data_IF_861033566234
#
_entry.id   IF_861033566234
#
_cell.length_a   1.000
_cell.length_b   1.000
_cell.length_c   1.000
_cell.angle_alpha   90.00
_cell.angle_beta   90.00
_cell.angle_gamma   90.00
#
_symmetry.space_group_name_H-M   'P 1'
#
loop_
_entity.id
_entity.type
_entity.pdbx_description
1 polymer ?
#
# COMPACT_ATOMS: atom_id res chain seq x y z
N UNK A 1 -6.89 -21.64 -8.33
CA UNK A 1 -5.20 -21.95 -9.14
C UNK A 1 -4.91 -20.62 -8.79
N UNK A 2 -5.53 -19.35 -9.75
CA UNK A 2 -4.57 -18.07 -9.57
C UNK A 2 -5.22 -17.34 -8.26
N UNK A 3 -5.89 -17.11 -7.97
CA UNK A 3 -6.90 -16.94 -6.49
C UNK A 3 -6.27 -18.00 -5.50
N UNK A 4 -5.81 -18.69 -4.95
CA UNK A 4 -5.29 -19.53 -4.10
C UNK A 4 -3.52 -18.88 -3.78
N UNK A 5 -3.10 -18.96 -5.60
CA UNK A 5 -1.52 -18.11 -5.14
C UNK A 5 -2.03 -16.61 -4.46
N UNK A 6 -2.69 -15.87 -4.94
CA UNK A 6 -3.26 -14.65 -4.83
C UNK A 6 -3.57 -14.53 -2.85
N UNK A 7 -4.04 -15.54 -2.30
CA UNK A 7 -4.69 -15.47 -1.49
C UNK A 7 -2.97 -15.70 -0.42
N UNK A 8 -2.51 -16.49 -0.96
CA UNK A 8 -1.02 -17.18 -0.26
C UNK A 8 -0.01 -15.76 0.16
N UNK A 9 0.38 -15.40 -1.51
CA UNK A 9 0.44 -13.93 -1.36
C UNK A 9 0.51 -13.10 -0.76
N UNK A 10 -0.79 -12.72 -0.22
CA UNK A 10 -1.65 -11.69 0.75
C UNK A 10 -1.01 -12.30 2.11
N UNK A 11 -1.42 -13.67 2.47
CA UNK A 11 -0.81 -14.33 3.87
C UNK A 11 0.62 -13.70 4.20
N UNK A 12 1.39 -14.11 3.34
CA UNK A 12 2.71 -13.76 3.30
C UNK A 12 3.13 -12.15 3.56
N UNK A 13 2.34 -11.50 3.01
CA UNK A 13 2.52 -9.94 2.82
C UNK A 13 2.02 -9.25 4.20
N UNK A 14 0.80 -10.07 4.70
CA UNK A 14 0.49 -9.88 5.89
C UNK A 14 1.67 -9.85 7.46
N UNK A 15 1.82 -11.15 6.57
CA UNK A 15 3.06 -11.73 8.03
C UNK A 15 4.48 -10.80 8.14
N UNK A 16 4.82 -10.60 6.95
CA UNK A 16 5.83 -9.35 6.88
C UNK A 16 5.69 -8.13 7.53
N UNK A 17 4.15 -7.21 6.96
CA UNK A 17 3.86 -6.36 7.33
C UNK A 17 3.40 -6.36 9.03
N UNK A 18 2.59 -7.14 9.38
CA UNK A 18 2.45 -6.96 10.84
C UNK A 18 3.61 -7.26 11.38
N UNK A 19 4.40 -7.52 10.98
CA UNK A 19 5.81 -8.05 11.99
C UNK A 19 6.47 -6.67 11.88
N UNK A 20 5.96 -5.73 11.46
CA UNK A 20 6.63 -4.11 11.12
C UNK A 20 5.79 -3.14 11.65
N UNK A 21 4.36 -3.46 11.79
CA UNK A 21 3.41 -2.28 11.88
C UNK A 21 2.63 -3.05 13.01
N UNK A 22 3.11 -2.90 14.63
CA UNK A 22 2.67 -3.41 14.99
C UNK A 22 1.11 -3.32 15.66
N UNK A 23 0.64 -1.97 15.45
CA UNK A 23 -1.08 -1.69 15.55
C UNK A 23 -1.79 -2.83 14.85
N UNK A 24 -1.41 -3.22 13.03
CA UNK A 24 -2.07 -4.31 12.59
C UNK A 24 -2.31 -5.74 13.61
N UNK A 25 -1.28 -6.14 14.38
CA UNK A 25 -1.39 -7.23 15.10
C UNK A 25 -2.29 -6.58 16.67
N UNK A 26 -2.10 -5.49 16.99
CA UNK A 26 -3.05 -5.14 18.09
C UNK A 26 -4.54 -5.45 17.73
N UNK A 27 -4.97 -4.61 16.83
CA UNK A 27 -5.99 -5.17 15.93
C UNK A 27 -6.55 -6.30 15.64
N UNK A 28 -5.54 -7.31 15.31
CA UNK A 28 -5.97 -8.29 14.87
C UNK A 28 -6.36 -9.43 16.30
N UNK A 29 -5.35 -8.99 17.17
CA UNK A 29 -5.10 -9.48 18.78
C UNK A 29 -6.62 -9.54 19.51
N UNK A 30 -6.72 -8.13 18.99
CA UNK A 30 -8.34 -7.52 19.39
C UNK A 30 -9.51 -8.05 18.98
N UNK A 31 -10.17 -7.98 17.86
CA UNK A 31 -11.06 -8.55 16.88
C UNK A 31 -11.19 -9.92 17.18
N UNK A 32 -9.75 -10.83 17.41
CA UNK A 32 -10.06 -12.68 17.73
C UNK A 32 -10.04 -12.52 18.94
N UNK A 33 -9.54 -11.77 19.74
CA UNK A 33 -10.32 -12.00 21.26
C UNK A 33 -11.45 -11.72 21.80
N UNK A 34 -12.78 -10.98 20.41
CA UNK A 34 -13.59 -10.91 20.87
C UNK A 34 -14.39 -11.83 20.12
N UNK A 35 -13.94 -12.68 19.60
CA UNK A 35 -14.58 -13.76 19.04
C UNK A 35 -14.91 -13.32 17.23
N UNK A 36 -14.55 -12.38 17.09
CA UNK A 36 -14.23 -12.07 15.79
C UNK A 36 -13.50 -12.54 14.78
N UNK A 37 -13.56 -11.73 13.47
CA UNK A 37 -12.76 -12.28 12.20
C UNK A 37 -12.16 -11.17 11.60
N UNK A 38 -10.89 -11.46 10.77
CA UNK A 38 -9.84 -10.56 10.51
C UNK A 38 -10.36 -10.63 9.00
N UNK A 39 -10.39 -9.27 8.26
CA UNK A 39 -10.42 -9.12 7.42
C UNK A 39 -9.89 -7.86 6.10
N UNK A 40 -9.54 -8.24 5.34
CA UNK A 40 -8.84 -6.87 4.98
C UNK A 40 -9.65 -6.20 3.95
N UNK A 41 -10.09 -4.75 3.81
CA UNK A 41 -10.70 -4.32 2.76
C UNK A 41 -9.78 -4.26 1.50
N UNK A 42 -8.82 -3.54 1.78
CA UNK A 42 -8.01 -3.66 0.67
C UNK A 42 -6.34 -3.53 1.21
N UNK A 43 -5.54 -3.39 0.17
CA UNK A 43 -3.88 -3.47 0.66
C UNK A 43 -3.64 -2.49 -0.68
N UNK A 44 -2.81 -1.53 -0.23
CA UNK A 44 -2.19 -0.07 -0.75
C UNK A 44 -0.66 -0.19 -0.97
N UNK A 45 -0.16 0.00 -2.07
CA UNK A 45 0.84 0.71 -2.50
C UNK A 45 1.40 1.63 -3.67
N UNK A 46 2.74 2.04 -3.28
CA UNK A 46 3.18 3.41 -3.77
C UNK A 46 4.16 2.67 -5.02
N UNK A 47 4.76 3.85 -5.78
CA UNK A 47 5.48 3.32 -7.56
C UNK A 47 5.34 5.19 -7.81
N UNK A 48 6.23 4.70 -8.76
CA UNK A 48 6.59 6.09 -9.99
C UNK A 48 6.50 5.97 -11.49
N UNK A 49 5.97 6.70 -11.82
CA UNK A 49 5.46 7.04 -13.10
C UNK A 49 6.95 7.17 -13.77
N UNK A 50 7.97 6.39 -14.04
CA UNK A 50 9.24 6.68 -14.40
C UNK A 50 9.44 5.49 -14.93
N UNK A 51 10.27 6.24 -16.43
CA UNK A 51 10.71 5.42 -17.48
C UNK A 51 12.17 5.09 -17.23
N UNK A 52 12.25 3.23 -16.95
CA UNK A 52 13.98 3.23 -16.95
C UNK A 52 14.45 2.36 -17.52
N UNK A 53 16.15 2.42 -18.25
CA UNK A 53 16.00 1.74 -18.83
C UNK A 53 16.99 0.15 -18.46
N UNK A 54 16.38 -1.06 -18.82
CA UNK A 54 17.07 -2.20 -18.25
C UNK A 54 17.21 -2.94 -19.38
N UNK A 55 18.38 -3.81 -18.95
CA UNK A 55 18.82 -4.89 -19.57
C UNK A 55 17.58 -5.51 -20.82
N UNK A 56 16.42 -5.57 -20.61
CA UNK A 56 15.45 -6.03 -20.82
C UNK A 56 14.70 -4.92 -22.03
N UNK A 57 15.05 -4.06 -21.76
CA UNK A 57 14.47 -2.49 -21.99
C UNK A 57 13.69 -1.66 -21.45
N UNK A 58 13.16 -0.55 -21.79
CA UNK A 58 12.39 0.18 -21.09
C UNK A 58 11.21 -0.14 -20.35
N UNK A 59 11.32 -0.05 -18.72
CA UNK A 59 10.16 -0.28 -17.87
C UNK A 59 9.94 0.72 -16.78
N UNK A 60 8.80 1.30 -16.86
CA UNK A 60 7.47 2.31 -16.14
C UNK A 60 7.63 1.75 -14.96
N UNK A 61 8.12 2.47 -13.99
CA UNK A 61 8.41 1.85 -13.03
C UNK A 61 6.98 1.88 -11.62
N UNK A 62 5.56 2.50 -12.66
CA UNK A 62 5.05 2.90 -11.57
C UNK A 62 3.57 1.63 -12.05
N UNK A 63 2.40 2.24 -11.80
CA UNK A 63 1.07 1.41 -11.86
C UNK A 63 1.47 0.46 -13.56
N UNK A 64 1.82 0.87 -14.24
CA UNK A 64 2.13 -0.09 -15.42
C UNK A 64 2.92 -1.19 -14.44
N UNK A 65 3.91 -1.31 -14.18
CA UNK A 65 4.86 -2.56 -13.50
C UNK A 65 3.78 -3.28 -12.42
N UNK A 66 3.55 -2.58 -11.62
CA UNK A 66 3.13 -3.07 -10.21
C UNK A 66 1.14 -3.97 -11.07
N UNK A 67 0.62 -3.11 -11.86
CA UNK A 67 -0.70 -3.31 -12.37
C UNK A 67 -0.50 -5.11 -13.38
N UNK A 68 0.48 -4.96 -14.09
CA UNK A 68 1.00 -6.16 -14.32
C UNK A 68 0.64 -7.66 -13.36
N UNK A 69 1.23 -7.39 -12.28
CA UNK A 69 0.93 -8.50 -11.34
C UNK A 69 0.03 -8.79 -10.19
N UNK A 70 -1.03 -7.30 -10.50
CA UNK A 70 -2.57 -7.58 -10.17
C UNK A 70 -3.32 -8.06 -10.82
N UNK A 71 -2.97 -7.91 -12.30
CA UNK A 71 -4.01 -8.37 -13.60
C UNK A 71 -3.50 -9.83 -13.66
N UNK A 72 -2.24 -10.21 -13.48
CA UNK A 72 -1.94 -11.70 -13.71
C UNK A 72 -2.18 -12.83 -12.34
N UNK A 73 -2.65 -11.93 -11.23
CA UNK A 73 -3.34 -12.33 -10.23
C UNK A 73 -5.11 -12.55 -10.02
N UNK A 74 -5.42 -12.35 -11.33
CA UNK A 74 -6.87 -11.92 -11.59
C UNK A 74 -7.61 -11.13 -11.63
N UNK A 75 -7.05 -10.21 -10.77
CA UNK A 75 -7.54 -8.81 -10.51
C UNK A 75 -7.77 -7.76 -11.96
N UNK A 76 -9.21 -6.99 -11.69
CA UNK A 76 -9.16 -6.17 -12.85
C UNK A 76 -9.35 -4.51 -12.52
N UNK A 77 -9.12 -3.68 -12.81
CA UNK A 77 -8.91 -2.56 -12.94
C UNK A 77 -10.39 -1.99 -12.42
N UNK A 78 -10.66 -1.40 -11.73
CA UNK A 78 -12.15 -0.73 -11.34
C UNK A 78 -12.70 0.31 -11.03
N UNK A 79 -11.50 1.75 -11.09
CA UNK A 79 -11.48 3.16 -11.03
C UNK A 79 -9.86 3.23 -11.06
N UNK A 80 -10.01 5.02 -11.06
CA UNK A 80 -9.04 5.93 -11.22
C UNK A 80 -8.98 7.07 -10.74
N UNK A 81 -7.73 7.37 -9.84
CA UNK A 81 -8.06 8.80 -9.07
C UNK A 81 -7.45 9.57 -9.92
N UNK A 82 -7.23 11.10 -9.91
CA UNK A 82 -5.97 11.82 -10.06
C UNK A 82 -5.78 12.69 -9.07
N UNK A 83 -4.90 13.45 -8.46
CA UNK A 83 -4.41 14.24 -6.89
C UNK A 83 -3.50 15.08 -7.43
N UNK A 84 -4.19 16.47 -8.41
CA UNK A 84 -3.02 16.94 -9.39
C UNK A 84 -2.14 18.47 -8.35
N UNK A 85 -2.75 18.27 -7.40
CA UNK A 85 -1.92 19.25 -6.33
C UNK A 85 -0.46 18.42 -5.52
N UNK A 86 -0.65 16.95 -5.84
CA UNK A 86 0.19 16.50 -5.43
C UNK A 86 1.12 15.26 -6.47
N UNK A 87 0.91 15.60 -7.76
CA UNK A 87 1.40 14.78 -8.67
C UNK A 87 0.93 13.63 -8.62
N UNK A 88 -0.37 12.88 -8.01
CA UNK A 88 -0.48 11.18 -8.19
C UNK A 88 -1.96 10.88 -8.99
N UNK A 89 -1.26 9.85 -9.01
CA UNK A 89 -2.59 8.91 -10.06
C UNK A 89 -2.70 7.71 -9.28
N UNK A 90 -3.74 7.76 -9.14
CA UNK A 90 -3.99 5.93 -8.41
C UNK A 90 -4.80 5.49 -9.07
N UNK A 91 -5.13 3.71 -9.22
CA UNK A 91 -5.48 2.97 -10.09
C UNK A 91 -6.18 2.02 -8.26
N UNK A 92 -7.46 1.53 -8.57
CA UNK A 92 -8.04 0.44 -7.50
C UNK A 92 -8.03 -0.61 -8.57
N UNK A 93 -8.04 -1.98 -8.40
CA UNK A 93 -8.23 -3.12 -8.29
C UNK A 93 -9.35 -3.94 -8.01
N UNK A 94 -10.29 -4.82 -8.35
CA UNK A 94 -11.22 -5.58 -7.49
C UNK A 94 -10.71 -6.77 -8.51
N UNK A 95 -11.05 -7.86 -7.41
CA UNK A 95 -10.45 -9.62 -7.90
C UNK A 95 -12.03 -10.46 -8.21
N UNK A 96 -12.53 -10.85 -8.98
CA UNK A 96 -13.79 -11.14 -9.64
C UNK A 96 -14.42 -11.87 -8.06
N UNK A 97 -13.57 -12.59 -7.33
CA UNK A 97 -13.59 -13.95 -6.56
C UNK A 97 -13.51 -13.28 -5.22
N UNK A 98 -13.25 -11.86 -5.02
CA UNK A 98 -13.08 -11.10 -3.85
C UNK A 98 -14.10 -12.02 -2.85
N UNK A 99 -15.64 -11.96 -2.97
CA UNK A 99 -16.21 -12.88 -1.78
C UNK A 99 -16.08 -14.30 -1.54
N UNK A 100 -15.90 -14.93 -2.41
CA UNK A 100 -15.45 -16.60 -2.28
C UNK A 100 -14.24 -16.94 -1.41
N UNK A 101 -13.21 -15.77 -1.90
CA UNK A 101 -12.15 -16.36 -1.23
C UNK A 101 -11.54 -15.23 -0.29
N UNK A 102 -12.22 -14.52 -0.36
CA UNK A 102 -12.10 -12.95 0.92
C UNK A 102 -10.58 -12.41 0.77
N UNK A 103 -10.81 -11.98 -0.82
CA UNK A 103 -9.31 -10.88 -1.48
C UNK A 103 -10.03 -9.51 -1.16
N UNK A 104 -9.05 -8.91 -0.41
CA UNK A 104 -9.18 -7.51 -0.54
C UNK A 104 -8.62 -6.82 -2.23
N UNK A 105 -9.07 -5.63 -1.80
CA UNK A 105 -8.99 -4.95 -3.33
C UNK A 105 -7.34 -4.39 -3.33
N UNK A 106 -6.99 -3.92 -4.77
CA UNK A 106 -5.68 -3.19 -4.42
C UNK A 106 -5.82 -1.72 -4.81
N UNK A 107 -5.23 -1.29 -4.04
CA UNK A 107 -5.16 0.25 -4.32
C UNK A 107 -3.53 0.71 -4.60
N UNK A 108 -3.11 0.76 -6.16
CA UNK A 108 -1.86 1.00 -6.43
C UNK A 108 -1.79 2.57 -7.20
N UNK A 109 -1.03 3.36 -6.17
CA UNK A 109 -0.26 4.90 -6.62
C UNK A 109 0.40 5.20 -7.05
N UNK A 110 0.49 6.01 -8.45
CA UNK A 110 2.13 6.37 -8.58
C UNK A 110 2.51 8.16 -8.25
N UNK A 111 3.72 8.14 -8.14
CA UNK A 111 3.76 9.94 -8.51
C UNK A 111 4.29 10.07 -9.76
N UNK A 112 4.16 10.90 -10.64
CA UNK A 112 4.11 11.46 -11.98
C UNK A 112 5.58 12.15 -11.59
N UNK A 113 6.72 11.72 -11.64
CA UNK A 113 8.17 12.20 -11.43
C UNK A 113 8.52 13.42 -12.30
N UNK A 114 7.91 13.38 -13.92
CA UNK A 114 7.93 14.15 -14.87
C UNK A 114 7.23 15.49 -14.76
N UNK A 115 6.25 15.87 -13.53
CA UNK A 115 5.50 16.93 -13.08
C UNK A 115 6.09 17.51 -11.93
N UNK A 116 7.78 17.02 -11.10
CA UNK A 116 8.37 17.65 -10.35
C UNK A 116 8.95 18.82 -10.82
N UNK A 117 9.89 19.22 -9.80
CA UNK A 117 10.88 20.51 -10.13
C UNK A 117 11.87 19.55 -10.80
N UNK A 118 12.47 19.65 -11.71
CA UNK A 118 13.74 19.28 -12.78
C UNK A 118 14.87 18.91 -11.38
N UNK A 119 15.15 19.02 -10.89
CA UNK A 119 16.25 18.88 -10.07
C UNK A 119 16.16 17.88 -9.27
N UNK A 120 14.64 17.71 -8.32
CA UNK A 120 13.72 16.68 -8.06
C UNK A 120 13.59 15.02 -8.83
N UNK A 121 13.33 15.59 -9.80
CA UNK A 121 12.81 14.48 -10.99
C UNK A 121 14.48 14.06 -11.46
N UNK A 122 15.27 14.60 -11.49
CA UNK A 122 16.68 13.96 -11.88
C UNK A 122 17.12 13.30 -10.88
N UNK A 123 17.20 13.64 -9.34
CA UNK A 123 17.45 12.79 -8.26
C UNK A 123 17.20 11.60 -8.18
N UNK A 124 15.42 11.77 -8.29
CA UNK A 124 14.76 10.23 -7.77
C UNK A 124 15.08 9.50 -9.62
N UNK A 125 15.43 9.66 -10.85
CA UNK A 125 15.95 8.96 -11.94
C UNK A 125 17.43 8.21 -11.03
N UNK A 126 18.01 9.26 -11.32
CA UNK A 126 19.34 8.80 -11.08
C UNK A 126 19.46 7.70 -9.82
N UNK A 127 18.31 8.13 -8.57
CA UNK A 127 18.27 6.85 -7.93
C UNK A 127 17.99 5.56 -8.29
N UNK A 128 16.67 5.78 -9.13
CA UNK A 128 15.84 4.66 -9.49
C UNK A 128 16.76 3.47 -10.52
N UNK A 129 17.26 4.71 -11.27
CA UNK A 129 18.46 3.91 -12.40
C UNK A 129 19.80 2.55 -11.80
N UNK A 130 19.82 2.72 -10.92
CA UNK A 130 20.42 2.11 -9.80
C UNK A 130 20.23 0.41 -9.44
N UNK A 131 18.59 0.17 -10.01
CA UNK A 131 18.32 -1.18 -10.31
C UNK A 131 19.60 -2.55 -10.17
N UNK A 132 19.49 -3.14 -8.48
CA UNK A 132 20.34 -4.20 -8.79
C UNK A 132 20.00 -5.72 -9.35
N UNK A 133 18.92 -5.87 -9.68
CA UNK A 133 18.78 -6.97 -10.07
C UNK A 133 17.50 -7.03 -11.16
N UNK A 134 17.34 -8.32 -11.94
CA UNK A 134 16.37 -8.21 -12.87
C UNK A 134 14.75 -8.14 -12.24
N UNK A 135 14.06 -7.20 -13.20
CA UNK A 135 12.67 -6.88 -12.98
C UNK A 135 11.86 -7.87 -13.34
N UNK A 136 11.47 -8.68 -12.25
CA UNK A 136 10.78 -10.04 -13.13
C UNK A 136 9.24 -9.92 -13.75
N UNK A 137 9.10 -10.37 -14.84
CA UNK A 137 7.74 -10.31 -15.19
C UNK A 137 6.62 -11.11 -14.43
N UNK A 138 5.46 -10.87 -14.43
CA UNK A 138 4.72 -11.69 -13.76
C UNK A 138 4.25 -13.38 -14.47
N UNK A 139 4.31 -13.34 -15.85
CA UNK A 139 4.18 -13.99 -16.69
C UNK A 139 5.22 -15.02 -16.10
N UNK A 140 6.15 -14.58 -16.39
CA UNK A 140 7.47 -15.43 -16.07
C UNK A 140 7.28 -16.01 -14.76
N UNK A 141 7.04 -16.07 -13.83
CA UNK A 141 6.30 -16.61 -12.47
C UNK A 141 5.04 -17.39 -12.27
N UNK A 142 4.23 -16.87 -12.71
CA UNK A 142 3.10 -17.87 -12.98
C UNK A 142 2.82 -19.09 -14.15
N UNK A 143 3.78 -18.88 -14.83
CA UNK A 143 4.22 -20.12 -16.11
C UNK A 143 5.22 -21.15 -15.21
N UNK A 144 5.68 -21.22 -14.35
CA UNK A 144 6.61 -22.25 -13.95
C UNK A 144 5.65 -23.48 -13.58
N UNK A 145 6.24 -24.67 -13.34
CA UNK A 145 5.44 -25.81 -12.92
C UNK A 145 6.18 -25.23 -11.32
N UNK A 146 5.89 -24.78 -10.37
CA UNK A 146 5.65 -24.90 -8.87
C UNK A 146 4.85 -25.09 -8.61
N UNK A 147 4.70 -25.16 -6.83
CA UNK A 147 3.50 -24.98 -6.00
C UNK A 147 3.04 -24.05 -6.18
N UNK A 148 1.80 -23.67 -5.39
CA UNK A 148 1.02 -22.37 -5.09
C UNK A 148 1.93 -21.58 -4.06
N UNK A 149 2.75 -22.21 -3.06
CA UNK A 149 3.69 -21.56 -1.66
C UNK A 149 4.73 -20.94 -2.60
N UNK A 150 5.08 -21.74 -3.17
CA UNK A 150 6.73 -21.22 -4.05
C UNK A 150 6.50 -19.90 -4.74
N UNK A 151 5.25 -20.41 -5.82
CA UNK A 151 5.06 -19.08 -6.67
C UNK A 151 4.73 -17.92 -5.68
N UNK A 152 4.03 -18.19 -4.48
CA UNK A 152 3.42 -16.67 -3.69
C UNK A 152 4.93 -16.09 -3.01
N UNK A 153 6.06 -16.98 -2.68
CA UNK A 153 6.93 -17.10 -2.17
C UNK A 153 7.67 -15.75 -3.40
N UNK A 154 8.22 -16.04 -4.43
CA UNK A 154 8.93 -15.53 -5.48
C UNK A 154 8.00 -14.38 -5.98
N UNK A 155 6.53 -14.25 -5.81
CA UNK A 155 5.77 -13.05 -6.23
C UNK A 155 5.92 -12.00 -4.98
N UNK A 156 6.27 -12.26 -4.03
CA UNK A 156 6.53 -11.99 -2.76
C UNK A 156 7.76 -11.11 -2.78
N UNK A 157 8.63 -11.64 -3.57
CA UNK A 157 10.29 -10.66 -3.87
C UNK A 157 9.51 -9.57 -4.82
N UNK A 158 8.96 -9.31 -5.59
CA UNK A 158 8.25 -8.08 -6.09
C UNK A 158 8.12 -6.99 -5.26
N UNK A 159 7.48 -7.16 -4.15
CA UNK A 159 6.89 -5.87 -3.20
C UNK A 159 8.25 -5.66 -1.82
N UNK A 160 9.06 -5.16 -2.82
CA UNK A 160 10.69 -4.71 -2.17
C UNK A 160 10.57 -3.50 -3.19
N UNK A 161 12.18 -2.88 -2.48
CA UNK A 161 12.97 -2.10 -3.30
C UNK A 161 14.02 -2.42 -4.12
N UNK A 162 13.59 -2.67 -5.65
CA UNK A 162 14.47 -3.27 -6.37
C UNK A 162 15.53 -2.00 -6.91
N UNK A 163 15.88 -1.16 -6.09
CA UNK A 163 17.30 -0.34 -6.19
C UNK A 163 18.23 -0.10 -5.01
N UNK A 164 19.13 0.14 -5.46
CA UNK A 164 19.91 0.62 -4.25
C UNK A 164 19.89 1.47 -3.33
N UNK A 165 20.12 1.44 -2.06
CA UNK A 165 20.39 2.58 -1.12
C UNK A 165 20.49 3.61 -1.58
N UNK A 166 19.19 4.78 -1.75
CA UNK A 166 19.64 5.85 -2.02
C UNK A 166 20.52 6.66 -1.11
N UNK A 167 21.29 8.22 -1.48
CA UNK A 167 22.30 8.67 -0.70
C UNK A 167 21.05 9.54 0.38
N UNK A 168 21.75 9.39 1.55
CA UNK A 168 20.78 10.40 2.45
C UNK A 168 20.14 11.56 2.25
N UNK A 169 21.59 12.76 1.52
CA UNK A 169 21.25 13.72 1.07
C UNK A 169 19.63 13.81 -0.27
N UNK A 170 19.91 13.01 -0.96
CA UNK A 170 18.79 12.85 -1.63
C UNK A 170 17.92 12.64 -1.20
N UNK A 171 17.35 11.78 -0.12
CA UNK A 171 16.38 11.22 0.37
C UNK A 171 15.37 12.37 1.25
N UNK A 172 16.29 13.30 2.05
CA UNK A 172 16.46 14.66 2.23
C UNK A 172 15.74 15.81 1.96
N UNK A 173 16.37 15.90 0.49
CA UNK A 173 15.85 17.16 -0.31
C UNK A 173 14.47 16.60 -1.01
N UNK A 174 14.48 15.19 -1.68
CA UNK A 174 13.10 14.70 -2.07
C UNK A 174 11.77 14.90 -1.07
N UNK A 175 12.60 14.40 0.27
CA UNK A 175 11.84 15.15 1.32
C UNK A 175 10.69 16.24 1.39
N UNK A 176 11.52 17.35 0.91
CA UNK A 176 10.95 18.68 1.19
C UNK A 176 10.29 19.16 -0.25
N UNK A 177 9.89 18.39 -0.98
CA UNK A 177 8.98 18.19 -2.24
C UNK A 177 8.25 17.74 -2.47
N UNK A 178 8.05 16.16 -2.27
CA UNK A 178 7.47 15.21 -2.01
C UNK A 178 7.98 13.43 -0.90
N UNK A 179 7.26 13.95 0.14
CA UNK A 179 7.14 12.62 1.01
C UNK A 179 7.18 11.43 0.45
N UNK A 180 6.00 11.46 -0.03
CA UNK A 180 5.47 10.03 -1.17
C UNK A 180 7.02 10.05 -1.92
N UNK A 181 7.86 10.67 -2.99
CA UNK A 181 8.93 10.42 -3.21
C UNK A 181 9.99 9.77 -1.94
N UNK A 182 10.25 10.34 -1.58
CA UNK A 182 10.97 10.16 -0.39
C UNK A 182 10.62 8.86 0.71
N UNK A 183 9.65 8.90 0.43
CA UNK A 183 8.97 6.84 1.01
C UNK A 183 9.32 5.96 0.15
N UNK A 184 9.14 5.72 -1.63
CA UNK A 184 9.27 5.24 -2.28
C UNK A 184 10.73 4.92 -2.60
N UNK A 185 11.51 5.63 -2.93
CA UNK A 185 12.80 5.73 -2.43
C UNK A 185 13.44 5.09 -1.61
N UNK A 186 13.13 5.10 -0.26
CA UNK A 186 13.55 4.23 0.65
C UNK A 186 13.20 2.97 0.79
N UNK A 187 11.81 2.68 0.40
CA UNK A 187 10.77 1.47 0.63
C UNK A 187 10.23 0.89 -0.69
N UNK A 188 10.31 1.05 -1.23
CA UNK A 188 10.39 0.88 -3.52
C UNK A 188 8.30 0.53 -3.15
N UNK A 189 8.22 -1.04 -3.69
CA UNK A 189 7.22 -1.58 -3.80
C UNK A 189 6.52 -2.40 -2.63
N UNK A 190 7.33 -1.98 -1.44
CA UNK A 190 6.92 -2.62 -0.02
C UNK A 190 5.09 -2.04 0.39
N UNK A 191 4.56 -2.84 0.98
CA UNK A 191 2.66 -2.88 1.20
C UNK A 191 3.48 -1.02 2.10
N UNK A 192 2.30 -0.26 1.94
CA UNK A 192 2.22 0.79 2.44
C UNK A 192 1.11 0.57 3.62
N UNK A 193 -0.19 0.02 3.40
CA UNK A 193 -0.79 -0.20 4.22
C UNK A 193 -1.98 -1.50 3.74
N UNK A 194 -2.31 -2.07 4.89
CA UNK A 194 -3.36 -3.03 4.66
C UNK A 194 -3.95 -2.33 5.48
N UNK A 195 -5.32 -2.60 4.96
CA UNK A 195 -6.71 -1.62 5.86
C UNK A 195 -8.00 -2.83 6.69
N UNK A 196 -8.08 -3.22 7.54
CA UNK A 196 -8.88 -3.75 8.37
C UNK A 196 -10.39 -3.44 7.83
N UNK A 197 -11.47 -4.25 7.40
CA UNK A 197 -12.64 -4.50 6.60
C UNK A 197 -13.51 -4.75 8.40
N UNK A 198 -13.97 -3.43 8.76
CA UNK A 198 -14.79 -3.79 9.91
C UNK A 198 -16.35 -4.16 9.64
N UNK A 199 -16.85 -4.26 8.49
CA UNK A 199 -18.28 -4.82 7.89
C UNK A 199 -18.02 -6.51 7.85
N UNK A 200 -17.09 -7.04 8.08
CA UNK A 200 -16.29 -8.45 8.07
C UNK A 200 -15.63 -8.74 9.89
N UNK A 201 -15.75 -7.95 10.24
CA UNK A 201 -15.27 -8.20 11.92
C UNK A 201 -15.83 -9.28 12.68
N UNK A 202 -17.62 -9.79 12.39
CA UNK A 202 -18.29 -10.55 12.70
C UNK A 202 -18.21 -10.38 14.51
N UNK A 203 -18.43 -9.68 15.11
CA UNK A 203 -18.34 -9.30 16.55
C UNK A 203 -19.43 -8.50 17.34
N UNK A 204 -20.47 -8.57 17.86
CA UNK A 204 -20.90 -7.73 18.88
C UNK A 204 -20.39 -6.69 19.90
N UNK A 205 -18.77 -7.02 20.04
CA UNK A 205 -18.50 -6.25 20.72
C UNK A 205 -17.73 -4.76 20.01
N UNK A 206 -17.36 -5.15 18.58
CA UNK A 206 -17.12 -4.06 17.69
C UNK A 206 -17.64 -3.80 16.58
N UNK A 207 -18.90 -3.18 16.70
CA UNK A 207 -19.68 -3.42 15.79
C UNK A 207 -19.70 -2.45 14.47
N UNK A 208 -18.84 -1.28 14.42
CA UNK A 208 -18.19 -0.38 13.65
C UNK A 208 -17.36 0.13 13.63
N UNK A 209 -17.07 1.18 12.93
CA UNK A 209 -15.44 1.59 12.71
C UNK A 209 -15.18 2.80 14.41
N UNK A 210 -16.29 3.68 14.41
CA UNK A 210 -16.37 3.70 16.03
C UNK A 210 -15.56 3.29 16.93
N UNK A 211 -16.57 2.21 17.70
CA UNK A 211 -16.35 1.70 18.68
C UNK A 211 -14.75 0.80 18.20
N UNK A 212 -14.53 0.63 16.48
CA UNK A 212 -13.48 -0.16 16.80
C UNK A 212 -12.20 0.87 17.09
N UNK A 213 -12.01 2.06 16.51
CA UNK A 213 -11.06 3.02 16.58
C UNK A 213 -10.85 3.38 18.26
N UNK A 214 -11.83 3.89 18.80
CA UNK A 214 -11.97 4.00 20.62
C UNK A 214 -11.59 2.75 21.36
N UNK A 215 -11.33 1.70 20.94
CA UNK A 215 -11.22 0.07 21.39
C UNK A 215 -9.54 0.60 21.26
N UNK A 216 -9.21 0.03 19.84
CA UNK A 216 -7.75 0.18 19.36
C UNK A 216 -7.12 1.63 20.12
N UNK A 217 -7.72 2.75 20.43
CA UNK A 217 -6.84 4.22 21.26
C UNK A 217 -7.16 3.69 22.70
N UNK A 218 -7.84 2.94 23.26
CA UNK A 218 -7.80 2.14 25.19
C UNK A 218 -6.61 1.34 25.15
N UNK A 219 -6.48 0.35 23.71
CA UNK A 219 -5.21 -0.28 23.99
C UNK A 219 -3.95 0.29 23.34
N UNK A 220 -3.72 1.95 23.27
CA UNK A 220 -2.92 2.66 23.40
C UNK A 220 -2.04 2.87 22.07
N UNK A 221 -2.87 2.29 21.20
CA UNK A 221 -2.38 2.25 19.16
C UNK A 221 -2.77 3.87 19.68
N UNK A 222 -1.89 4.90 18.99
CA UNK A 222 -1.97 6.31 18.49
C UNK A 222 -2.95 6.56 17.27
N UNK A 223 -4.08 6.57 17.32
CA UNK A 223 -4.98 6.67 16.45
C UNK A 223 -5.26 7.98 15.82
N UNK A 224 -5.37 8.19 14.37
CA UNK A 224 -5.97 9.74 13.94
C UNK A 224 -7.15 10.13 14.57
N UNK A 225 -6.80 11.04 14.55
CA UNK A 225 -8.19 11.97 15.37
C UNK A 225 -9.55 11.81 14.61
N UNK A 226 -9.40 11.65 13.53
CA UNK A 226 -10.77 12.06 12.64
C UNK A 226 -10.82 11.05 11.92
N UNK A 227 -12.17 10.08 11.84
CA UNK A 227 -12.69 9.47 10.94
C UNK A 227 -13.28 9.97 9.65
N UNK A 228 -12.58 9.77 8.29
CA UNK A 228 -13.08 10.46 7.54
C UNK A 228 -13.89 9.79 6.65
N UNK A 229 -14.80 10.94 5.73
CA UNK A 229 -16.36 9.63 5.40
C UNK A 229 -16.99 10.18 5.92
N UNK A 230 -18.20 9.54 5.63
CA UNK A 230 -19.90 9.65 6.16
C UNK A 230 -20.25 8.40 5.55
N UNK A 231 -21.37 7.86 6.36
CA UNK A 231 -22.11 6.89 5.58
C UNK A 231 -22.89 7.29 4.38
N UNK A 232 -23.48 8.48 4.38
CA UNK A 232 -24.14 8.96 2.85
C UNK A 232 -22.84 9.16 1.67
N UNK A 233 -21.90 9.15 1.84
CA UNK A 233 -20.86 8.38 1.15
C UNK A 233 -20.12 7.25 0.69
N UNK A 234 -20.99 6.39 1.79
CA UNK A 234 -20.22 5.34 1.58
C UNK A 234 -19.50 4.63 1.88
N UNK A 235 -18.23 5.37 2.59
CA UNK A 235 -17.24 5.08 3.46
C UNK A 235 -16.65 6.00 3.95
N UNK A 236 -16.21 5.19 5.14
CA UNK A 236 -15.73 5.68 6.94
C UNK A 236 -14.48 5.05 6.74
N UNK A 237 -13.28 5.72 6.72
CA UNK A 237 -12.06 5.24 7.34
C UNK A 237 -11.13 6.05 8.72
N UNK A 238 -10.42 5.21 8.66
CA UNK A 238 -9.53 5.95 9.50
C UNK A 238 -8.11 5.13 9.93
N UNK A 239 -6.94 5.51 10.56
CA UNK A 239 -5.60 5.05 9.98
C UNK A 239 -4.97 5.46 11.75
N UNK A 240 -4.28 4.44 11.97
CA UNK A 240 -3.22 4.49 13.46
C UNK A 240 -2.15 5.80 12.35
N UNK A 241 -0.90 6.18 13.87
CA UNK A 241 0.29 7.14 12.90
C UNK A 241 0.94 5.79 12.89
N UNK A 242 1.76 6.33 11.88
CA UNK A 242 2.68 5.56 10.72
C UNK A 242 3.84 5.24 11.94
N UNK A 243 4.17 3.84 11.46
CA UNK A 243 5.94 3.31 12.58
C UNK A 243 6.79 4.20 12.07
N UNK A 244 7.83 4.49 12.69
CA UNK A 244 9.25 4.64 12.76
C UNK A 244 9.97 3.24 12.39
N UNK A 245 10.89 3.03 11.51
CA UNK A 245 12.21 1.88 11.45
C UNK A 245 13.39 2.49 10.97
N UNK A 246 14.17 1.59 11.30
CA UNK A 246 15.46 1.79 10.38
C UNK A 246 15.56 1.47 9.43
N UNK A 247 15.67 2.42 8.40
CA UNK A 247 16.26 2.51 6.99
C UNK A 247 17.58 2.56 6.45
N UNK A 248 18.37 1.53 5.59
CA UNK A 248 19.46 1.48 4.61
C UNK A 248 19.53 2.96 3.88
N UNK A 249 20.89 3.61 4.11
CA UNK A 249 20.86 4.54 3.00
C UNK A 249 22.26 4.77 2.83
N UNK A 250 22.71 5.83 1.88
CA UNK A 250 24.39 5.73 2.07
C UNK A 250 24.65 7.26 2.24
N UNK A 251 25.98 6.74 3.09
CA UNK A 251 26.47 8.44 3.74
C UNK A 251 27.33 8.90 2.62
N UNK A 252 26.78 10.00 2.42
CA UNK A 252 27.04 11.32 1.37
C UNK A 252 28.54 11.17 1.03
N UNK A 253 29.58 11.13 2.01
CA UNK A 253 31.13 11.05 2.26
C UNK A 253 31.64 9.76 2.13
N UNK A 254 31.18 8.90 2.61
CA UNK A 254 32.11 7.78 2.66
C UNK A 254 31.36 6.69 1.79
N UNK A 255 30.28 7.32 1.44
CA UNK A 255 29.35 6.17 0.38
C UNK A 255 29.50 4.70 1.12
N UNK A 256 29.62 4.39 2.45
CA UNK A 256 28.90 3.82 3.00
C UNK A 256 27.70 3.63 3.70
N UNK A 257 27.20 2.28 3.64
CA UNK A 257 25.87 1.78 4.74
C UNK A 257 25.61 2.51 5.98
N UNK A 258 24.54 2.58 6.17
CA UNK A 258 24.09 3.64 7.57
C UNK A 258 22.43 4.11 7.55
N UNK A 259 22.26 3.55 8.81
CA UNK A 259 20.88 3.34 9.15
C UNK A 259 20.23 4.49 10.12
N UNK A 260 19.28 4.96 9.35
CA UNK A 260 18.61 6.48 9.88
C UNK A 260 16.99 5.92 9.75
N UNK A 261 16.54 6.27 10.90
CA UNK A 261 15.52 6.63 11.70
C UNK A 261 14.20 7.09 10.30
N UNK A 262 12.92 6.72 10.04
CA UNK A 262 12.12 6.73 9.07
C UNK A 262 10.81 6.22 9.11
N UNK A 263 9.84 7.32 8.60
CA UNK A 263 9.04 6.53 8.79
C UNK A 263 8.13 5.49 7.48
N UNK A 264 7.58 4.21 8.20
CA UNK A 264 7.56 3.22 6.80
C UNK A 264 5.91 3.35 6.55
N UNK A 265 4.98 2.41 7.37
CA UNK A 265 3.73 2.45 7.11
C UNK A 265 2.87 2.87 8.82
N UNK A 266 1.42 2.74 8.20
CA UNK A 266 0.67 2.73 9.35
C UNK A 266 -0.55 1.58 8.95
N UNK A 267 -1.45 1.25 9.92
CA UNK A 267 -2.64 0.51 9.48
C UNK A 267 -3.74 1.20 9.58
N UNK A 268 -4.54 0.89 8.83
CA UNK A 268 -6.30 1.20 8.36
C UNK A 268 -7.09 0.71 8.73
N UNK A 269 -8.53 1.15 9.14
CA UNK A 269 -9.41 0.63 9.16
C UNK A 269 -10.48 1.21 8.16
N UNK A 270 -11.53 0.37 7.83
CA UNK A 270 -12.37 0.71 6.65
C UNK A 270 -13.83 0.06 6.93
N UNK A 271 -14.90 0.89 7.08
CA UNK A 271 -16.57 0.34 6.90
C UNK A 271 -17.36 0.95 6.00
N UNK A 272 -17.78 -0.18 5.17
CA UNK A 272 -18.19 0.55 3.73
C UNK A 272 -19.95 0.33 4.16
N UNK A 273 -20.60 1.18 3.43
CA UNK A 273 -22.38 1.55 3.39
C UNK A 273 -23.05 0.92 2.25
N UNK A 274 -24.03 1.01 2.38
CA UNK A 274 -24.93 0.93 1.56
C UNK A 274 -25.36 2.99 0.77
N UNK A 275 -25.14 2.53 -0.69
CA UNK A 275 -25.50 3.69 -1.28
C UNK A 275 -26.20 3.22 -2.49
N UNK A 276 -27.04 4.33 -2.85
CA UNK A 276 -27.99 4.07 -4.02
C UNK A 276 -27.04 4.04 -5.18
N UNK A 277 -27.36 2.97 -6.02
CA UNK A 277 -27.09 2.34 -7.08
C UNK A 277 -27.41 3.17 -8.66
N UNK A 278 -26.78 2.74 -9.81
CA UNK A 278 -27.35 3.23 -11.15
C UNK A 278 -29.17 3.25 -11.31
N UNK A 279 -29.51 1.31 -11.06
CA UNK A 279 -30.59 1.08 -10.75
C UNK A 279 -31.22 1.55 -9.83
N UNK A 280 -31.26 2.66 -9.15
CA UNK A 280 -32.30 2.92 -7.65
C UNK A 280 -31.97 1.77 -6.69
N UNK A 281 -30.82 0.72 -6.88
CA UNK A 281 -31.19 -0.42 -5.81
C UNK A 281 -29.97 0.46 -4.68
N UNK A 282 -30.17 -0.08 -3.71
CA UNK A 282 -29.50 -0.51 -2.24
C UNK A 282 -28.10 -1.34 -2.86
N UNK A 283 -26.51 -0.81 -3.26
CA UNK A 283 -25.71 -1.60 -3.27
C UNK A 283 -24.43 -1.14 -2.42
N UNK A 284 -23.63 -1.77 -1.67
CA UNK A 284 -22.47 -1.75 -1.03
C UNK A 284 -21.45 -0.86 -1.77
N UNK A 285 -21.23 0.10 -1.14
CA UNK A 285 -20.10 1.15 -1.67
C UNK A 285 -18.90 0.92 -2.11
N UNK A 286 -18.40 0.34 -3.18
CA UNK A 286 -17.11 -0.57 -3.70
C UNK A 286 -15.85 0.25 -4.02
N UNK A 287 -16.04 1.98 -3.95
CA UNK A 287 -15.16 2.33 -4.81
C UNK A 287 -14.33 3.09 -3.64
N UNK A 288 -13.18 3.78 -4.14
CA UNK A 288 -12.55 5.02 -2.75
C UNK A 288 -13.47 6.02 -3.02
N UNK A 289 -13.02 7.03 -1.90
CA UNK A 289 -13.31 8.72 -2.07
C UNK A 289 -12.28 9.33 -2.07
N UNK A 290 -11.98 10.24 -3.19
CA UNK A 290 -11.00 10.55 -3.50
C UNK A 290 -10.13 11.79 -2.31
N UNK A 291 -10.86 12.99 -2.05
CA UNK A 291 -10.73 13.35 -0.72
C UNK A 291 -10.04 12.59 0.26
N UNK A 292 -10.20 11.51 0.75
CA UNK A 292 -10.04 10.86 1.66
C UNK A 292 -8.57 10.55 1.94
N UNK A 293 -8.31 9.59 0.48
CA UNK A 293 -6.77 9.08 0.03
C UNK A 293 -5.92 10.33 -0.08
N UNK A 294 -6.25 11.17 -0.64
CA UNK A 294 -5.91 12.60 -0.25
C UNK A 294 -4.52 13.22 1.17
N UNK A 295 -5.60 13.09 2.04
CA UNK A 295 -5.39 12.98 3.59
C UNK A 295 -3.98 11.65 4.07
N UNK A 296 -4.38 10.60 3.48
CA UNK A 296 -3.94 9.60 3.76
C UNK A 296 -2.48 9.64 3.56
N UNK A 297 -2.22 9.96 2.26
CA UNK A 297 -0.56 10.53 2.08
C UNK A 297 0.27 10.67 2.90
N UNK A 298 -0.84 11.63 3.48
CA UNK A 298 0.41 12.85 4.87
C UNK A 298 0.76 11.56 6.26
N UNK A 299 0.05 10.78 6.28
CA UNK A 299 0.37 9.63 7.22
C UNK A 299 1.79 9.08 7.32
N UNK A 300 2.54 9.39 6.56
CA UNK A 300 3.73 8.92 6.39
C UNK A 300 5.02 10.09 6.44
N UNK A 301 4.22 11.19 6.44
CA UNK A 301 5.49 12.24 6.59
C UNK A 301 5.97 12.08 8.06
N UNK A 302 7.13 12.81 8.07
CA UNK A 302 8.12 12.72 9.14
C UNK A 302 7.68 13.82 10.04
N UNK A 303 7.19 14.01 11.36
CA UNK A 303 7.19 15.16 12.13
C UNK A 303 8.41 15.12 12.77
N UNK A 304 8.63 16.46 12.63
CA UNK A 304 9.94 17.04 13.12
C UNK A 304 9.89 17.50 14.76
#
# INVERSE_FOLDING_TARGET
MKSEITLNLWKLLWQKYSARVNYARTYQQMITAAGGTVANDHIAFRSLRLLVDTPQGQVNLGIDYLGQFAEALGYVAAGEYTFAQTHLYARHYRHPQQEEFNLPKLFISELIVDELPTNIAQLISKTVSSISYELTSPLTLLQKDANIETIAKQLQQVFIRPWLPPQRSVVEEVNQVTQYGAWVLLHGYAVNHFTGYVNAQNTPEYPDIDTTADALANLGVPMKAEIEGNIGCGLRQTATQAVTEMVTVLDDNSGAEIQIPWTYAYYEIAQRYLVEGESGKQVLFDAFLGSNAQQLFEMTRLFK
#
